data_IF_818596713302
#
_entry.id   IF_818596713302
#
_cell.length_a   1.000
_cell.length_b   1.000
_cell.length_c   1.000
_cell.angle_alpha   90.00
_cell.angle_beta   90.00
_cell.angle_gamma   90.00
#
_symmetry.space_group_name_H-M   'P 1'
#
loop_
_entity.id
_entity.type
_entity.pdbx_description
1 polymer ?
#
# COMPACT_ATOMS: atom_id res chain seq x y z
N UNK A 1 30.15 14.49 108.92
CA UNK A 1 29.69 13.44 107.98
C UNK A 1 30.09 14.58 106.87
N UNK A 2 30.77 13.99 106.04
CA UNK A 2 31.29 15.20 104.50
C UNK A 2 29.97 14.77 103.48
N UNK A 3 29.61 15.73 103.54
CA UNK A 3 28.88 16.17 101.83
C UNK A 3 29.74 15.91 100.78
N UNK A 4 29.28 15.06 100.17
CA UNK A 4 29.74 15.06 98.53
C UNK A 4 29.04 15.59 97.97
N UNK A 5 30.04 16.76 97.14
CA UNK A 5 29.72 17.61 96.44
C UNK A 5 30.19 17.23 94.76
N UNK A 6 28.64 17.01 94.00
CA UNK A 6 28.99 16.48 92.41
C UNK A 6 29.21 18.00 91.73
N UNK A 7 30.02 18.06 91.20
CA UNK A 7 30.33 19.01 89.90
C UNK A 7 29.46 19.43 89.36
N UNK A 8 28.84 19.85 88.70
CA UNK A 8 27.83 20.21 87.57
C UNK A 8 26.63 20.74 87.68
N UNK A 9 25.96 20.76 88.97
CA UNK A 9 24.89 22.00 89.27
C UNK A 9 24.82 23.08 89.70
N UNK A 10 26.40 23.37 89.51
CA UNK A 10 26.86 24.85 90.12
C UNK A 10 27.59 25.56 88.99
N UNK A 11 27.52 25.40 87.79
CA UNK A 11 28.40 25.99 86.94
C UNK A 11 28.11 26.63 85.99
N UNK A 12 26.49 26.69 85.81
CA UNK A 12 25.59 27.88 85.44
C UNK A 12 25.48 27.29 83.73
N UNK A 13 26.40 26.18 83.37
CA UNK A 13 26.45 25.67 81.99
C UNK A 13 25.25 25.37 81.44
N UNK A 14 24.79 25.67 80.69
CA UNK A 14 23.37 25.71 80.12
C UNK A 14 23.65 24.84 79.13
N UNK A 15 23.70 23.61 79.04
CA UNK A 15 24.08 22.41 78.31
C UNK A 15 22.65 22.41 77.30
N UNK A 16 21.70 23.25 77.51
CA UNK A 16 20.96 23.05 75.79
C UNK A 16 21.94 24.37 75.04
N UNK A 17 22.31 25.43 75.56
CA UNK A 17 23.21 26.64 74.57
C UNK A 17 24.34 25.51 74.20
N UNK A 18 24.86 25.20 74.90
CA UNK A 18 26.35 24.08 74.26
C UNK A 18 25.78 22.99 73.43
N UNK A 19 24.65 22.27 73.45
CA UNK A 19 24.18 21.28 72.38
C UNK A 19 23.65 22.08 71.26
N UNK A 20 23.14 22.95 71.78
CA UNK A 20 22.63 24.03 70.31
C UNK A 20 23.87 24.33 69.81
N UNK A 21 25.01 25.38 70.32
CA UNK A 21 26.60 25.63 69.62
C UNK A 21 27.20 24.33 68.89
N UNK A 22 26.80 23.06 69.62
CA UNK A 22 27.97 22.18 69.11
C UNK A 22 27.11 21.64 67.44
N UNK A 23 25.63 21.41 67.32
CA UNK A 23 24.71 21.41 66.70
C UNK A 23 24.99 22.19 65.37
N UNK A 24 24.87 23.67 65.86
CA UNK A 24 25.10 24.73 64.82
C UNK A 24 26.65 24.57 64.07
N UNK A 25 27.84 23.90 65.19
CA UNK A 25 29.14 23.81 64.30
C UNK A 25 29.07 22.42 63.55
N UNK A 26 28.16 21.55 63.81
CA UNK A 26 27.89 20.15 63.29
C UNK A 26 27.05 20.43 61.63
N UNK A 27 26.29 21.39 61.96
CA UNK A 27 25.36 21.65 60.84
C UNK A 27 26.94 22.83 59.76
N UNK A 28 27.62 23.39 60.26
CA UNK A 28 28.05 23.75 59.25
C UNK A 28 28.76 23.21 57.71
N UNK A 29 29.62 21.30 58.27
CA UNK A 29 29.34 20.98 56.99
C UNK A 29 28.15 20.68 56.03
N UNK A 30 26.92 20.47 56.69
CA UNK A 30 25.70 19.97 56.09
C UNK A 30 25.41 21.54 55.02
N UNK A 31 25.73 22.75 55.73
CA UNK A 31 25.28 24.32 55.78
C UNK A 31 26.38 24.43 53.89
N UNK A 32 27.94 23.65 53.87
CA UNK A 32 28.54 23.71 52.79
C UNK A 32 28.12 22.94 51.65
N UNK A 33 27.38 21.60 51.98
CA UNK A 33 27.05 20.39 50.54
C UNK A 33 25.65 21.08 50.57
N UNK A 34 25.12 21.90 51.25
CA UNK A 34 23.72 22.97 50.98
C UNK A 34 24.34 23.80 49.61
N UNK A 35 24.78 24.72 50.07
CA UNK A 35 25.37 25.68 49.04
C UNK A 35 26.30 25.07 47.95
N UNK A 36 27.15 23.79 47.91
CA UNK A 36 27.41 23.22 47.07
C UNK A 36 26.54 22.52 45.86
N UNK A 37 25.44 22.00 46.58
CA UNK A 37 24.17 21.63 45.67
C UNK A 37 23.49 23.03 45.02
N UNK A 38 23.22 23.71 45.34
CA UNK A 38 22.54 25.22 45.21
C UNK A 38 23.72 25.62 44.24
N UNK A 39 24.72 25.76 43.74
CA UNK A 39 25.33 25.90 43.30
C UNK A 39 25.66 25.00 41.41
N UNK A 40 25.60 23.86 42.18
CA UNK A 40 25.32 22.94 40.97
C UNK A 40 24.05 23.06 40.19
N UNK A 41 22.96 23.10 40.67
CA UNK A 41 21.90 23.80 40.62
C UNK A 41 21.33 24.75 39.44
N UNK A 42 22.60 25.71 39.78
CA UNK A 42 22.12 27.15 39.36
C UNK A 42 23.02 26.56 37.87
N UNK A 43 24.24 26.00 38.22
CA UNK A 43 24.71 25.43 37.13
C UNK A 43 23.93 24.69 35.54
N UNK A 44 23.25 23.73 36.14
CA UNK A 44 22.37 23.17 35.73
C UNK A 44 21.77 23.61 34.59
N UNK A 45 20.67 24.55 35.53
CA UNK A 45 19.68 25.38 35.04
C UNK A 45 20.49 26.14 33.83
N UNK A 46 21.41 26.84 33.83
CA UNK A 46 22.33 27.80 33.44
C UNK A 46 22.65 27.12 31.55
N UNK A 47 23.11 25.85 32.21
CA UNK A 47 23.37 24.72 30.69
C UNK A 47 22.21 24.47 29.96
N UNK A 48 21.26 23.65 30.89
CA UNK A 48 20.32 23.67 29.94
C UNK A 48 19.45 24.77 29.41
N UNK A 49 19.76 25.54 29.60
CA UNK A 49 19.13 27.01 29.11
C UNK A 49 19.90 27.34 27.97
N UNK A 50 21.37 27.36 28.21
CA UNK A 50 22.19 27.26 26.87
C UNK A 50 22.09 26.53 25.78
N UNK A 51 21.64 24.87 26.51
CA UNK A 51 21.71 24.06 25.84
C UNK A 51 20.09 24.52 24.60
N UNK A 52 19.22 24.89 25.37
CA UNK A 52 17.95 24.80 24.52
C UNK A 52 18.00 26.39 23.76
N UNK A 53 19.07 27.37 23.89
CA UNK A 53 18.82 28.14 23.00
C UNK A 53 20.07 27.88 21.67
N UNK A 54 20.72 27.09 21.88
CA UNK A 54 21.76 26.31 20.89
C UNK A 54 20.54 25.71 19.98
N UNK A 55 19.71 24.61 20.47
CA UNK A 55 18.93 23.67 19.99
C UNK A 55 18.15 24.61 18.94
N UNK A 56 17.45 25.81 19.84
CA UNK A 56 16.64 26.82 18.69
C UNK A 56 17.91 27.36 17.72
N UNK A 57 18.30 28.22 17.78
CA UNK A 57 19.69 28.73 17.05
C UNK A 57 20.05 27.78 15.78
N UNK A 58 19.86 26.48 15.85
CA UNK A 58 20.68 25.57 14.97
C UNK A 58 18.99 25.23 14.47
N UNK A 59 18.29 25.06 14.85
CA UNK A 59 17.04 24.59 14.24
C UNK A 59 16.61 25.97 13.10
N UNK A 60 16.94 26.98 13.60
CA UNK A 60 16.80 28.40 12.58
C UNK A 60 17.46 28.51 12.04
N UNK A 61 18.87 28.20 11.91
CA UNK A 61 19.80 28.17 10.99
C UNK A 61 19.28 26.58 9.65
N UNK A 62 18.92 25.71 10.08
CA UNK A 62 18.59 24.47 9.51
C UNK A 62 17.71 24.89 8.52
N UNK A 63 16.53 25.77 9.18
CA UNK A 63 15.65 26.09 8.02
C UNK A 63 15.60 27.28 6.71
N UNK A 64 16.70 28.21 7.60
CA UNK A 64 16.90 29.20 6.72
C UNK A 64 18.30 28.50 5.48
N UNK A 65 18.83 27.33 5.72
CA UNK A 65 20.11 26.20 4.46
C UNK A 65 18.68 25.71 3.70
N UNK A 66 18.01 25.48 4.35
CA UNK A 66 17.09 24.97 2.79
C UNK A 66 16.45 25.53 1.37
N UNK A 67 17.18 25.36 0.70
CA UNK A 67 17.01 26.18 -0.67
C UNK A 67 15.76 26.02 -1.36
N UNK A 68 14.85 24.95 -1.25
CA UNK A 68 13.64 24.97 -1.75
C UNK A 68 12.70 26.32 -1.02
N UNK A 69 12.95 26.41 0.39
CA UNK A 69 12.11 27.79 1.54
C UNK A 69 12.78 28.93 0.54
N UNK A 70 13.69 28.75 0.12
CA UNK A 70 14.63 30.15 -0.75
C UNK A 70 13.86 30.20 -2.22
N UNK A 71 13.58 29.71 -2.95
CA UNK A 71 12.59 29.43 -4.34
C UNK A 71 11.47 29.24 -3.86
N UNK A 72 10.31 29.71 -2.94
CA UNK A 72 9.22 29.35 -2.79
C UNK A 72 8.69 30.52 -3.96
N UNK A 73 7.83 29.64 -4.69
CA UNK A 73 6.68 30.60 -5.59
C UNK A 73 5.63 30.64 -4.61
N UNK A 74 4.90 31.88 -5.06
CA UNK A 74 3.31 32.09 -5.02
C UNK A 74 2.76 31.79 -5.98
N UNK A 75 1.57 31.05 -5.51
CA UNK A 75 0.69 30.75 -6.45
C UNK A 75 -0.79 31.85 -6.05
N UNK A 76 -1.34 32.21 -6.91
CA UNK A 76 -2.95 33.09 -6.93
C UNK A 76 -3.73 32.52 -7.79
N UNK A 77 -4.93 31.74 -7.62
CA UNK A 77 -6.04 31.54 -8.29
C UNK A 77 -6.92 32.72 -8.37
N UNK A 78 -7.43 33.18 -9.48
CA UNK A 78 -8.73 34.17 -9.72
C UNK A 78 -9.86 34.00 -9.10
N UNK A 79 -10.39 32.86 -8.82
CA UNK A 79 -11.22 32.07 -8.40
C UNK A 79 -10.92 30.69 -7.41
N UNK A 80 -10.93 31.19 -6.18
CA UNK A 80 -10.29 29.94 -5.23
C UNK A 80 -11.40 28.58 -4.73
N UNK A 81 -12.66 28.91 -4.83
CA UNK A 81 -13.76 28.24 -4.78
C UNK A 81 -13.86 26.79 -6.23
N UNK A 82 -13.29 27.62 -7.02
CA UNK A 82 -13.28 26.35 -8.32
C UNK A 82 -11.84 25.72 -8.10
N UNK A 83 -10.97 26.35 -8.14
CA UNK A 83 -9.01 25.88 -8.24
C UNK A 83 -8.37 26.34 -7.10
N UNK A 84 -7.73 25.61 -6.32
CA UNK A 84 -6.58 26.08 -5.67
C UNK A 84 -5.50 24.76 -5.91
N UNK A 85 -4.27 25.92 -6.58
CA UNK A 85 -2.97 24.99 -6.70
C UNK A 85 -1.68 25.74 -6.09
N UNK A 86 -0.89 24.62 -6.09
CA UNK A 86 0.62 24.79 -5.19
C UNK A 86 1.78 24.65 -5.93
N UNK A 87 2.81 25.72 -5.72
CA UNK A 87 4.08 25.67 -6.98
C UNK A 87 5.03 24.87 -6.03
N UNK A 88 5.79 24.09 -6.47
CA UNK A 88 6.90 23.66 -5.99
C UNK A 88 8.42 24.41 -6.50
N UNK A 89 9.38 23.91 -5.47
CA UNK A 89 10.84 25.10 -6.08
C UNK A 89 10.84 25.16 -7.41
N UNK A 90 10.49 23.99 -8.39
CA UNK A 90 11.34 24.25 -9.39
C UNK A 90 10.14 24.28 -10.60
N UNK A 91 8.99 25.00 -9.81
CA UNK A 91 7.96 26.22 -10.67
C UNK A 91 8.50 27.05 -11.66
N UNK A 92 8.09 27.48 -12.46
CA UNK A 92 8.43 28.58 -13.39
C UNK A 92 7.54 29.66 -13.71
N UNK A 93 7.71 31.08 -13.41
CA UNK A 93 7.08 31.95 -13.44
C UNK A 93 6.40 31.96 -14.59
N UNK A 94 4.81 32.29 -14.48
CA UNK A 94 3.97 32.50 -15.06
C UNK A 94 2.45 32.24 -15.08
N UNK A 95 1.90 32.91 -15.78
CA UNK A 95 -0.17 32.97 -15.58
C UNK A 95 -0.65 31.86 -16.68
N UNK A 96 -1.01 31.04 -15.96
CA UNK A 96 -1.71 29.61 -16.51
C UNK A 96 -3.48 30.08 -16.52
N UNK A 97 -4.30 29.57 -18.10
CA UNK A 97 -5.78 29.52 -18.41
C UNK A 97 -6.31 27.94 -17.76
N UNK A 98 -6.78 28.15 -16.73
CA UNK A 98 -7.35 26.87 -16.69
C UNK A 98 -8.92 26.62 -17.05
N UNK A 99 -9.52 25.55 -17.25
CA UNK A 99 -10.79 25.49 -17.79
C UNK A 99 -11.04 23.61 -17.13
N UNK A 100 -12.19 23.73 -16.32
CA UNK A 100 -12.57 22.39 -15.34
C UNK A 100 -13.48 22.67 -16.19
N UNK A 101 -14.13 21.29 -16.92
CA UNK A 101 -15.32 21.00 -17.80
C UNK A 101 -16.15 19.86 -16.81
N UNK A 102 -14.92 18.83 -16.59
CA UNK A 102 -15.59 17.98 -15.58
C UNK A 102 -14.63 17.91 -14.25
N UNK A 103 -15.37 17.15 -13.24
CA UNK A 103 -14.35 16.50 -12.02
C UNK A 103 -14.32 15.29 -11.92
N UNK A 104 -13.45 14.33 -11.86
CA UNK A 104 -13.84 12.93 -11.67
C UNK A 104 -14.37 12.55 -10.16
N UNK A 105 -14.74 11.38 -10.68
CA UNK A 105 -15.77 10.57 -9.51
C UNK A 105 -15.31 9.25 -9.40
N UNK A 106 -15.65 8.88 -7.90
CA UNK A 106 -15.44 7.83 -7.62
C UNK A 106 -16.82 6.95 -8.30
N UNK A 107 -16.87 5.52 -8.12
CA UNK A 107 -18.06 4.34 -8.61
C UNK A 107 -18.59 4.91 -7.24
N UNK A 108 -20.27 4.23 -7.33
CA UNK A 108 -21.05 4.10 -6.47
C UNK A 108 -22.04 3.26 -6.44
N UNK A 109 -21.88 1.92 -6.18
CA UNK A 109 -23.44 1.12 -6.31
C UNK A 109 -23.93 0.97 -4.76
N UNK A 110 -25.45 0.55 -5.41
CA UNK A 110 -26.32 0.39 -4.03
C UNK A 110 -27.27 -0.93 -4.59
N UNK A 111 -27.50 -1.77 -3.19
CA UNK A 111 -28.47 -2.45 -3.46
C UNK A 111 -29.58 -2.85 -3.59
N UNK A 112 -30.41 -2.71 -4.31
CA UNK A 112 -31.82 -2.26 -4.84
C UNK A 112 -32.87 -2.93 -4.25
N UNK A 113 -32.91 -4.06 -3.62
CA UNK A 113 -33.95 -4.96 -2.67
C UNK A 113 -32.97 -4.31 -1.22
N UNK A 114 -32.55 -4.61 -1.05
CA UNK A 114 -32.18 -3.85 0.44
C UNK A 114 -32.25 -4.95 1.53
N UNK A 115 -32.56 -4.89 2.99
CA UNK A 115 -33.38 -5.48 3.96
C UNK A 115 -34.07 -4.80 5.05
N UNK A 116 -34.93 -5.04 5.68
CA UNK A 116 -35.75 -4.77 6.68
C UNK A 116 -34.84 -4.05 7.49
N UNK A 117 -34.01 -4.81 8.52
CA UNK A 117 -32.94 -4.48 9.58
C UNK A 117 -31.56 -4.83 8.98
N UNK A 118 -30.28 -4.25 9.91
CA UNK A 118 -29.03 -4.52 9.48
C UNK A 118 -28.47 -6.13 10.38
N UNK A 119 -29.49 -6.43 10.88
CA UNK A 119 -29.23 -7.58 11.07
C UNK A 119 -29.94 -8.79 10.83
N UNK A 120 -30.89 -8.38 9.82
CA UNK A 120 -31.44 -9.68 8.72
C UNK A 120 -30.10 -10.06 7.85
N UNK A 121 -30.34 -11.61 8.03
CA UNK A 121 -29.20 -12.56 7.33
C UNK A 121 -29.18 -12.28 5.82
N UNK A 122 -27.93 -12.18 4.98
CA UNK A 122 -27.57 -11.87 4.01
C UNK A 122 -27.44 -13.81 3.13
N UNK A 123 -27.75 -14.45 3.50
CA UNK A 123 -27.98 -15.82 3.44
C UNK A 123 -26.29 -16.02 3.22
N UNK A 124 -26.18 -17.93 2.90
CA UNK A 124 -25.10 -19.02 2.59
C UNK A 124 -24.70 -18.45 1.12
N UNK A 125 -23.75 -17.75 0.94
CA UNK A 125 -23.00 -17.65 -0.40
C UNK A 125 -21.62 -17.09 -0.38
N UNK A 126 -21.19 -16.89 -1.35
CA UNK A 126 -20.06 -15.60 -2.00
C UNK A 126 -20.26 -14.71 -2.87
N UNK A 127 -19.94 -13.62 -2.39
CA UNK A 127 -20.02 -12.09 -3.43
C UNK A 127 -18.90 -12.19 -3.54
N UNK A 128 -18.78 -11.66 -5.06
CA UNK A 128 -17.55 -12.05 -5.86
C UNK A 128 -17.72 -10.10 -6.40
N UNK A 129 -16.58 -9.50 -6.11
CA UNK A 129 -16.85 -8.45 -6.92
C UNK A 129 -15.05 -7.80 -7.42
N UNK A 130 -14.61 -6.94 -8.06
CA UNK A 130 -13.73 -6.28 -8.52
C UNK A 130 -13.67 -4.89 -8.69
N UNK A 131 -12.46 -4.63 -8.31
CA UNK A 131 -12.00 -3.16 -8.38
C UNK A 131 -10.88 -2.73 -8.68
N UNK A 132 -10.55 -1.61 -9.76
CA UNK A 132 -9.20 -1.39 -9.83
C UNK A 132 -8.43 -2.77 -10.64
N UNK A 133 -9.22 -4.07 -11.37
CA UNK A 133 -8.82 -5.02 -12.35
C UNK A 133 -8.24 -5.79 -10.89
N UNK A 134 -8.65 -6.20 -9.59
CA UNK A 134 -8.53 -6.68 -9.01
C UNK A 134 -9.51 -7.56 -8.08
N UNK A 135 -9.69 -8.93 -8.10
CA UNK A 135 -11.12 -9.28 -7.70
C UNK A 135 -10.78 -9.50 -6.05
N UNK A 136 -12.36 -9.95 -5.68
CA UNK A 136 -11.84 -10.09 -3.96
C UNK A 136 -13.51 -11.10 -3.61
N UNK A 137 -13.46 -12.11 -3.05
CA UNK A 137 -14.26 -12.74 -2.67
C UNK A 137 -15.10 -12.97 -1.54
N UNK A 138 -15.84 -12.90 -0.97
CA UNK A 138 -16.22 -12.55 0.64
C UNK A 138 -17.20 -13.95 0.37
N UNK A 139 -17.01 -15.19 2.05
CA UNK A 139 -17.93 -15.94 1.68
C UNK A 139 -18.70 -15.30 3.06
N UNK A 140 -19.81 -15.70 2.72
CA UNK A 140 -21.14 -15.71 3.86
C UNK A 140 -21.36 -17.11 4.39
N UNK A 141 -22.00 -17.04 5.70
CA UNK A 141 -22.87 -18.30 6.49
C UNK A 141 -24.09 -18.16 6.85
N UNK A 142 -24.93 -19.31 6.61
CA UNK A 142 -26.62 -18.69 7.42
C UNK A 142 -26.95 -17.60 8.21
N UNK A 143 -26.01 -17.09 9.16
CA UNK A 143 -26.22 -16.09 10.22
C UNK A 143 -25.05 -15.11 10.09
N UNK A 144 -24.50 -14.86 8.99
CA UNK A 144 -24.33 -13.34 8.40
C UNK A 144 -25.25 -12.62 8.16
N UNK A 145 -25.48 -11.86 9.25
CA UNK A 145 -25.96 -10.44 9.11
C UNK A 145 -25.32 -9.26 7.53
N UNK A 146 -26.40 -8.47 7.09
CA UNK A 146 -26.07 -7.05 6.00
C UNK A 146 -25.20 -6.36 6.80
N UNK A 147 -25.18 -6.48 8.34
CA UNK A 147 -24.03 -5.48 8.89
C UNK A 147 -22.76 -5.83 9.00
N UNK A 148 -22.85 -7.46 9.08
CA UNK A 148 -21.44 -8.29 9.42
C UNK A 148 -21.03 -8.24 7.89
N UNK A 149 -22.20 -8.00 7.06
CA UNK A 149 -21.24 -8.29 5.39
C UNK A 149 -20.48 -6.72 4.94
N UNK A 150 -20.86 -5.60 5.41
CA UNK A 150 -20.49 -4.49 5.52
C UNK A 150 -18.83 -4.83 6.31
N UNK A 151 -18.87 -5.60 7.48
CA UNK A 151 -17.55 -5.43 8.14
C UNK A 151 -16.88 -6.57 7.08
N UNK A 152 -17.08 -7.35 6.72
CA UNK A 152 -16.15 -8.40 6.19
C UNK A 152 -15.75 -8.27 5.21
N UNK A 153 -16.39 -6.98 3.76
CA UNK A 153 -16.24 -6.03 2.99
C UNK A 153 -15.01 -5.30 3.46
N UNK A 154 -15.34 -4.52 4.42
CA UNK A 154 -14.36 -3.33 5.17
C UNK A 154 -12.90 -3.72 5.27
N UNK A 155 -13.25 -5.09 6.07
CA UNK A 155 -11.83 -5.58 7.07
C UNK A 155 -11.14 -6.46 6.22
N UNK A 156 -11.85 -7.08 4.86
CA UNK A 156 -10.90 -8.04 3.97
C UNK A 156 -9.66 -7.74 3.98
N UNK A 157 -8.34 -8.20 4.08
CA UNK A 157 -7.15 -8.25 3.48
C UNK A 157 -6.75 -7.44 2.21
N UNK A 158 -7.96 -8.52 1.51
CA UNK A 158 -7.65 -7.95 0.07
C UNK A 158 -8.41 -7.36 -0.93
N UNK A 159 -9.15 -6.61 0.24
CA UNK A 159 -9.81 -5.49 0.02
C UNK A 159 -9.18 -4.30 -1.30
N UNK A 160 -9.21 -4.21 -2.19
CA UNK A 160 -8.75 -3.59 -3.48
C UNK A 160 -9.24 -2.02 -3.79
N UNK A 161 -9.73 -1.65 -2.62
CA UNK A 161 -9.80 -0.04 -2.52
C UNK A 161 -11.31 0.02 -2.21
N UNK A 162 -12.31 -0.41 -2.32
CA UNK A 162 -13.97 -0.67 -1.69
C UNK A 162 -14.79 -0.36 -0.52
N UNK A 163 -15.11 0.51 0.24
CA UNK A 163 -15.65 0.93 1.11
C UNK A 163 -17.22 0.43 0.90
N UNK A 164 -17.66 -0.16 1.61
CA UNK A 164 -19.40 -0.55 2.24
C UNK A 164 -19.89 0.14 3.05
N UNK A 165 -20.83 0.51 3.05
CA UNK A 165 -21.36 1.20 4.07
C UNK A 165 -23.08 0.73 4.16
N UNK A 166 -24.30 1.03 5.06
CA UNK A 166 -25.61 1.05 4.49
C UNK A 166 -26.07 2.28 4.63
N UNK A 167 -27.04 2.13 4.12
CA UNK A 167 -28.18 3.57 3.62
C UNK A 167 -29.44 3.22 3.82
N UNK A 168 -30.04 3.82 4.87
CA UNK A 168 -31.56 3.59 5.15
C UNK A 168 -32.37 4.06 3.95
N UNK A 169 -33.06 3.81 3.39
CA UNK A 169 -33.97 4.33 2.22
C UNK A 169 -35.64 3.61 1.85
N UNK A 170 -36.40 3.76 1.64
CA UNK A 170 -37.61 3.03 1.26
C UNK A 170 -38.06 2.19 2.24
N UNK A 171 -38.35 2.15 3.60
CA UNK A 171 -38.28 1.63 4.49
C UNK A 171 -37.38 0.01 4.75
N UNK A 172 -36.59 0.25 4.21
CA UNK A 172 -35.14 -0.61 3.92
C UNK A 172 -33.65 0.10 4.23
N UNK A 173 -32.88 -0.97 4.99
CA UNK A 173 -31.35 -0.80 4.57
C UNK A 173 -30.74 -1.36 3.54
N UNK A 174 -29.79 -1.05 2.65
CA UNK A 174 -29.31 -1.04 1.15
C UNK A 174 -27.88 -1.25 1.72
N UNK A 175 -27.44 -2.24 1.08
CA UNK A 175 -25.60 -2.09 0.85
C UNK A 175 -25.43 -1.23 -0.02
N UNK A 176 -24.30 -0.10 0.03
CA UNK A 176 -23.89 0.69 -0.48
C UNK A 176 -22.00 -0.03 -0.64
N UNK A 177 -21.64 0.06 -1.96
CA UNK A 177 -20.28 -0.55 -1.87
C UNK A 177 -19.57 0.99 -3.01
N UNK A 178 -18.83 1.21 -2.38
CA UNK A 178 -17.51 2.95 -2.48
C UNK A 178 -16.65 2.95 -3.20
N UNK A 179 -15.94 2.77 -4.26
CA UNK A 179 -14.67 3.19 -4.55
C UNK A 179 -14.29 4.39 -3.73
N UNK A 180 -13.06 4.10 -3.74
CA UNK A 180 -11.97 4.70 -2.98
C UNK A 180 -10.80 6.06 -3.89
N UNK A 181 -10.90 5.53 -5.02
CA UNK A 181 -10.44 6.62 -6.20
C UNK A 181 -11.62 7.10 -7.22
N UNK A 182 -11.45 7.89 -7.60
CA UNK A 182 -11.73 8.60 -8.72
C UNK A 182 -11.29 8.37 -10.14
N UNK A 183 -11.90 8.34 -11.00
CA UNK A 183 -11.23 7.94 -12.87
C UNK A 183 -11.75 6.61 -13.32
N UNK A 184 -11.78 6.54 -14.51
CA UNK A 184 -12.52 5.61 -15.37
C UNK A 184 -12.36 4.15 -15.32
N UNK A 185 -10.30 4.09 -14.80
CA UNK A 185 -9.78 2.74 -14.66
C UNK A 185 -10.67 2.54 -13.57
N UNK A 186 -11.32 2.96 -12.21
CA UNK A 186 -11.55 2.64 -10.82
C UNK A 186 -13.22 2.35 -10.94
N UNK A 187 -13.58 1.25 -11.49
CA UNK A 187 -14.77 0.89 -11.52
C UNK A 187 -15.09 -0.77 -10.64
N UNK A 188 -15.99 -0.68 -9.76
CA UNK A 188 -16.34 -1.99 -9.31
C UNK A 188 -17.49 -2.98 -9.84
N UNK A 189 -17.02 -3.73 -10.42
CA UNK A 189 -17.41 -4.88 -11.16
C UNK A 189 -18.12 -6.09 -10.00
N UNK A 190 -19.42 -6.01 -10.23
CA UNK A 190 -19.91 -7.58 -9.08
C UNK A 190 -20.20 -8.70 -10.28
N UNK A 191 -19.01 -9.84 -9.72
CA UNK A 191 -18.84 -10.75 -10.81
C UNK A 191 -19.76 -12.04 -10.40
N UNK A 192 -20.51 -13.08 -10.98
CA UNK A 192 -21.18 -13.71 -11.10
C UNK A 192 -20.42 -15.15 -10.76
N UNK A 193 -19.09 -15.10 -11.06
CA UNK A 193 -18.34 -16.25 -11.01
C UNK A 193 -16.51 -15.65 -10.89
N UNK A 194 -15.69 -16.37 -9.74
CA UNK A 194 -14.59 -16.41 -9.62
C UNK A 194 -13.60 -16.31 -11.33
N UNK A 195 -12.56 -15.63 -11.50
CA UNK A 195 -11.92 -15.94 -12.47
C UNK A 195 -10.99 -17.07 -12.24
N UNK A 196 -9.82 -17.54 -13.22
CA UNK A 196 -9.59 -18.88 -12.48
C UNK A 196 -8.11 -18.04 -12.77
N UNK A 197 -6.92 -18.44 -11.15
CA UNK A 197 -5.90 -18.01 -11.14
C UNK A 197 -5.05 -19.17 -10.84
N UNK A 198 -3.83 -19.65 -11.76
CA UNK A 198 -2.85 -20.20 -11.92
C UNK A 198 -1.69 -19.96 -11.71
N UNK A 199 -1.07 -20.31 -10.42
CA UNK A 199 0.26 -19.84 -9.70
C UNK A 199 1.53 -21.06 -9.98
N UNK A 200 2.86 -20.45 -10.11
CA UNK A 200 3.45 -21.81 -9.72
C UNK A 200 4.08 -22.18 -8.40
N UNK A 201 3.60 -23.25 -8.03
CA UNK A 201 3.93 -23.92 -6.77
C UNK A 201 5.27 -23.19 -6.27
N UNK A 202 6.24 -23.01 -6.59
CA UNK A 202 7.77 -22.42 -6.30
C UNK A 202 7.53 -20.99 -6.68
N UNK A 203 8.57 -20.10 -6.03
CA UNK A 203 9.16 -19.34 -6.62
C UNK A 203 10.48 -19.20 -7.32
N UNK A 204 11.00 -18.41 -8.51
CA UNK A 204 12.36 -18.38 -9.10
C UNK A 204 12.70 -17.62 -7.55
N UNK A 205 14.00 -18.51 -7.53
CA UNK A 205 14.95 -17.47 -6.32
C UNK A 205 16.38 -17.34 -7.18
N UNK A 206 17.10 -16.18 -6.67
CA UNK A 206 18.72 -15.48 -6.88
C UNK A 206 19.25 -15.35 -5.54
N UNK A 207 19.87 -16.43 -4.92
CA UNK A 207 20.51 -16.74 -3.78
C UNK A 207 19.25 -16.97 -2.69
N UNK A 208 19.46 -16.02 -1.36
CA UNK A 208 18.71 -15.91 -0.56
C UNK A 208 17.30 -15.07 -0.97
N UNK A 209 16.95 -14.34 -1.88
CA UNK A 209 16.02 -13.34 -2.42
C UNK A 209 14.97 -14.30 -3.37
N UNK A 210 13.37 -13.54 -3.64
CA UNK A 210 12.97 -13.89 -4.71
C UNK A 210 13.43 -13.23 -5.98
N UNK A 211 13.71 -13.90 -7.20
CA UNK A 211 13.81 -13.56 -8.81
C UNK A 211 12.88 -12.30 -8.41
N UNK A 212 13.61 -11.15 -9.55
CA UNK A 212 12.64 -9.90 -10.10
C UNK A 212 11.90 -10.62 -11.80
N UNK A 213 11.66 -9.70 -12.40
CA UNK A 213 12.03 -9.50 -13.98
C UNK A 213 12.96 -9.18 -14.47
N UNK A 214 14.05 -8.50 -13.79
CA UNK A 214 15.01 -8.30 -14.26
C UNK A 214 15.96 -9.79 -14.16
N UNK A 215 16.26 -10.81 -13.21
CA UNK A 215 16.88 -11.48 -12.85
C UNK A 215 16.71 -12.02 -14.68
N UNK A 216 18.39 -12.68 -14.83
CA UNK A 216 18.37 -13.38 -15.75
C UNK A 216 18.26 -14.87 -15.45
N UNK A 217 17.78 -15.95 -16.48
CA UNK A 217 17.56 -17.19 -16.03
C UNK A 217 18.64 -18.28 -15.74
N UNK A 218 19.89 -17.53 -16.55
CA UNK A 218 21.01 -18.20 -16.14
C UNK A 218 21.74 -18.02 -14.19
N UNK A 219 21.15 -16.62 -13.95
CA UNK A 219 21.47 -16.58 -12.45
C UNK A 219 20.46 -17.00 -11.48
N UNK A 220 19.31 -17.85 -11.96
CA UNK A 220 18.47 -18.39 -11.10
C UNK A 220 19.19 -19.52 -10.19
N UNK A 221 18.91 -19.64 -9.28
CA UNK A 221 19.41 -20.83 -8.10
C UNK A 221 18.87 -22.58 -8.77
N UNK A 222 17.50 -22.43 -9.78
CA UNK A 222 17.21 -23.52 -10.18
C UNK A 222 17.83 -23.88 -11.42
N UNK A 223 18.72 -23.11 -12.29
CA UNK A 223 19.49 -22.69 -13.19
C UNK A 223 20.93 -24.09 -13.17
N UNK A 224 21.50 -24.57 -14.06
CA UNK A 224 22.61 -25.34 -13.84
C UNK A 224 23.37 -25.35 -15.01
N UNK A 225 24.36 -25.57 -15.06
CA UNK A 225 25.37 -26.11 -16.81
C UNK A 225 25.65 -24.60 -17.39
N UNK A 226 25.86 -24.96 -18.29
CA UNK A 226 27.02 -23.91 -19.28
C UNK A 226 25.92 -24.02 -20.75
N UNK A 227 25.36 -22.72 -20.96
CA UNK A 227 24.75 -22.76 -21.97
C UNK A 227 25.51 -23.45 -23.53
N UNK A 228 25.11 -24.36 -24.50
CA UNK A 228 26.04 -24.48 -25.77
C UNK A 228 25.03 -24.05 -26.59
N UNK A 229 23.91 -23.58 -26.64
CA UNK A 229 22.73 -23.14 -27.71
C UNK A 229 21.36 -24.12 -27.79
N UNK A 230 20.34 -23.62 -28.46
CA UNK A 230 19.70 -23.96 -28.61
C UNK A 230 18.71 -24.36 -27.55
N UNK A 231 19.27 -24.42 -26.36
CA UNK A 231 18.20 -24.57 -25.32
C UNK A 231 17.17 -23.35 -25.18
N UNK A 232 15.89 -24.06 -24.60
CA UNK A 232 14.44 -22.76 -24.59
C UNK A 232 13.69 -23.44 -23.88
N UNK A 233 12.49 -22.33 -23.62
CA UNK A 233 11.37 -23.17 -22.79
C UNK A 233 10.11 -22.88 -24.16
N UNK A 234 9.13 -24.02 -24.34
CA UNK A 234 8.30 -24.25 -24.73
C UNK A 234 7.20 -23.88 -24.01
N UNK A 235 6.19 -23.10 -25.00
CA UNK A 235 4.47 -22.99 -23.79
C UNK A 235 3.70 -23.25 -24.77
N UNK A 236 3.00 -24.32 -23.65
CA UNK A 236 1.71 -24.55 -24.00
C UNK A 236 0.65 -24.85 -23.11
N UNK A 237 -0.30 -24.82 -23.48
CA UNK A 237 -1.57 -24.73 -22.59
C UNK A 237 -2.97 -24.70 -23.38
N UNK A 238 -4.21 -24.43 -22.73
CA UNK A 238 -5.33 -24.23 -23.30
C UNK A 238 -6.30 -22.75 -22.42
N UNK A 239 -6.41 -22.15 -23.35
CA UNK A 239 -7.32 -20.98 -22.95
C UNK A 239 -8.34 -21.09 -22.38
N UNK A 240 -9.28 -20.05 -21.60
CA UNK A 240 -10.65 -20.37 -20.94
C UNK A 240 -11.44 -20.86 -21.38
N UNK A 241 -11.88 -21.47 -22.51
CA UNK A 241 -12.53 -22.11 -23.01
C UNK A 241 -12.13 -23.54 -23.21
N UNK A 242 -11.23 -23.94 -22.98
CA UNK A 242 -10.18 -25.14 -23.46
C UNK A 242 -9.61 -25.27 -24.70
N UNK A 243 -9.55 -24.27 -25.97
CA UNK A 243 -9.04 -24.10 -27.04
C UNK A 243 -7.42 -24.40 -26.55
N UNK A 244 -6.48 -24.90 -27.83
CA UNK A 244 -4.91 -24.76 -27.01
C UNK A 244 -4.47 -23.80 -27.46
N UNK A 245 -4.10 -23.28 -26.82
CA UNK A 245 -3.24 -21.61 -27.37
C UNK A 245 -1.85 -21.90 -28.65
N UNK A 246 -2.23 -20.97 -29.41
CA UNK A 246 -1.20 -21.23 -30.48
C UNK A 246 0.34 -21.13 -30.13
N UNK A 247 0.69 -22.65 -31.20
CA UNK A 247 2.27 -22.64 -30.50
C UNK A 247 2.89 -21.57 -30.82
N UNK A 248 3.52 -20.85 -29.52
CA UNK A 248 4.40 -19.57 -29.77
C UNK A 248 5.61 -20.07 -29.99
N UNK A 249 6.80 -20.12 -30.91
CA UNK A 249 8.19 -20.30 -31.07
C UNK A 249 8.47 -20.37 -29.54
N UNK A 250 9.38 -21.42 -29.39
CA UNK A 250 9.88 -21.67 -27.94
C UNK A 250 10.48 -20.50 -27.42
N UNK A 251 10.90 -19.80 -26.63
CA UNK A 251 11.89 -19.04 -25.90
C UNK A 251 13.25 -19.48 -25.85
N UNK A 252 13.92 -19.16 -27.05
CA UNK A 252 15.91 -19.00 -26.73
C UNK A 252 16.31 -18.53 -25.71
N UNK A 253 16.99 -19.41 -24.56
CA UNK A 253 17.83 -19.13 -24.05
C UNK A 253 18.90 -18.58 -24.38
N UNK A 254 19.40 -17.05 -23.83
CA UNK A 254 20.79 -16.91 -24.25
C UNK A 254 21.24 -16.55 -22.76
N UNK A 255 22.69 -16.16 -22.86
CA UNK A 255 23.13 -15.22 -21.45
C UNK A 255 22.32 -14.01 -20.75
N UNK A 256 21.77 -13.52 -21.92
CA UNK A 256 20.89 -12.52 -21.73
C UNK A 256 19.39 -12.45 -21.39
N UNK A 257 18.86 -13.85 -21.61
CA UNK A 257 17.74 -13.74 -21.13
C UNK A 257 16.84 -14.01 -20.04
N UNK A 258 15.85 -13.27 -19.75
CA UNK A 258 15.58 -12.83 -18.54
C UNK A 258 14.37 -12.97 -18.46
N UNK A 259 13.63 -12.89 -17.06
CA UNK A 259 12.01 -13.49 -16.19
C UNK A 259 11.18 -12.61 -17.15
N UNK A 260 11.90 -11.19 -17.52
CA UNK A 260 10.64 -10.29 -18.30
C UNK A 260 10.61 -10.82 -19.94
N UNK A 261 11.78 -11.55 -19.85
CA UNK A 261 11.03 -12.20 -21.95
C UNK A 261 10.64 -13.59 -21.13
N UNK A 262 10.67 -14.21 -20.54
CA UNK A 262 9.33 -15.44 -19.95
C UNK A 262 8.22 -14.87 -20.38
N UNK A 263 8.36 -14.23 -19.14
CA UNK A 263 6.77 -13.33 -18.96
C UNK A 263 5.84 -12.87 -20.06
N UNK A 264 6.63 -12.12 -21.07
CA UNK A 264 6.13 -11.71 -22.30
C UNK A 264 5.50 -12.20 -23.55
N UNK A 265 7.07 -13.63 -23.21
CA UNK A 265 6.65 -15.03 -24.49
C UNK A 265 4.87 -15.47 -23.77
N UNK A 266 4.54 -15.88 -22.16
CA UNK A 266 3.44 -16.20 -22.02
C UNK A 266 2.46 -15.15 -22.04
N UNK A 267 2.36 -13.94 -22.58
CA UNK A 267 1.58 -13.28 -22.42
C UNK A 267 1.26 -12.95 -23.61
N UNK A 268 2.26 -13.31 -24.54
CA UNK A 268 2.25 -12.86 -26.28
C UNK A 268 1.41 -14.48 -26.91
N UNK A 269 1.78 -15.65 -26.28
CA UNK A 269 0.78 -16.75 -25.92
C UNK A 269 -0.20 -17.04 -25.79
N UNK A 270 -0.75 -16.31 -24.81
CA UNK A 270 -2.18 -15.58 -24.42
C UNK A 270 -3.48 -15.14 -24.79
N UNK A 271 -2.36 -14.20 -26.21
CA UNK A 271 -3.00 -13.42 -26.57
C UNK A 271 -4.48 -12.60 -25.81
N UNK A 272 -4.41 -11.92 -24.88
CA UNK A 272 -5.75 -11.08 -23.91
C UNK A 272 -6.74 -12.09 -23.73
N UNK A 273 -6.23 -13.27 -23.54
CA UNK A 273 -7.23 -14.14 -22.86
C UNK A 273 -6.92 -14.30 -21.55
N UNK A 274 -5.48 -14.12 -21.30
CA UNK A 274 -4.82 -14.60 -19.49
C UNK A 274 -3.83 -13.53 -19.83
N UNK A 275 -3.57 -12.95 -18.29
CA UNK A 275 -2.49 -12.24 -18.24
C UNK A 275 -1.28 -12.48 -17.24
N UNK A 276 0.00 -13.01 -17.89
CA UNK A 276 0.64 -13.32 -16.63
C UNK A 276 1.96 -12.23 -16.21
N UNK A 277 1.90 -12.35 -14.79
CA UNK A 277 2.62 -11.46 -14.27
C UNK A 277 4.12 -12.01 -13.10
N UNK A 278 4.94 -11.28 -12.72
CA UNK A 278 5.42 -12.27 -11.47
C UNK A 278 5.44 -11.56 -10.43
N UNK A 279 5.08 -12.45 -9.46
CA UNK A 279 4.73 -11.62 -7.80
C UNK A 279 5.77 -12.81 -7.05
N UNK A 280 6.41 -12.11 -6.16
CA UNK A 280 7.21 -12.52 -5.65
C UNK A 280 8.21 -13.65 -5.78
N UNK A 281 8.64 -13.75 -7.05
CA UNK A 281 9.29 -14.53 -7.78
C UNK A 281 7.94 -15.77 -8.38
N UNK A 282 7.34 -15.64 -8.06
CA UNK A 282 5.96 -16.66 -9.07
C UNK A 282 5.00 -15.78 -10.41
N UNK A 283 4.97 -17.34 -10.98
CA UNK A 283 4.33 -16.70 -11.78
C UNK A 283 2.77 -16.73 -11.61
N UNK A 284 2.23 -15.98 -12.05
CA UNK A 284 0.73 -16.20 -12.02
C UNK A 284 0.28 -15.51 -13.15
N UNK A 285 -0.70 -16.67 -13.56
CA UNK A 285 -1.61 -16.32 -14.88
C UNK A 285 -2.95 -16.14 -14.22
N UNK A 286 -3.43 -14.93 -14.65
CA UNK A 286 -4.61 -14.80 -14.39
C UNK A 286 -6.00 -14.82 -16.00
N UNK A 287 -6.79 -15.46 -15.94
CA UNK A 287 -7.82 -15.44 -16.90
C UNK A 287 -8.33 -14.11 -17.06
N UNK A 288 -8.45 -13.53 -18.06
CA UNK A 288 -9.25 -12.21 -18.12
C UNK A 288 -10.74 -12.30 -18.50
N UNK A 289 -11.44 -13.86 -18.14
CA UNK A 289 -12.59 -14.25 -18.60
C UNK A 289 -12.84 -14.77 -17.03
N UNK A 290 -14.24 -14.29 -16.74
CA UNK A 290 -14.84 -14.50 -15.14
C UNK A 290 -15.50 -16.00 -15.73
N UNK A 291 -15.80 -17.05 -14.52
CA UNK A 291 -16.58 -18.47 -15.00
C UNK A 291 -15.62 -19.95 -14.76
N UNK A 292 -16.36 -20.99 -14.82
CA UNK A 292 -15.41 -22.62 -15.02
C UNK A 292 -14.51 -21.80 -15.72
N UNK A 293 -13.50 -22.38 -15.51
CA UNK A 293 -12.22 -22.09 -16.91
C UNK A 293 -11.57 -23.55 -16.70
N UNK A 294 -10.95 -23.69 -18.40
CA UNK A 294 -10.18 -24.55 -18.80
C UNK A 294 -8.73 -24.29 -19.04
N UNK A 295 -8.46 -23.09 -18.46
CA UNK A 295 -6.99 -22.23 -18.62
C UNK A 295 -6.21 -23.45 -18.02
N UNK A 296 -5.15 -23.70 -19.44
CA UNK A 296 -4.13 -23.85 -18.62
C UNK A 296 -2.63 -23.54 -19.06
N UNK A 297 -1.85 -23.57 -18.49
CA UNK A 297 -0.29 -23.70 -19.33
C UNK A 297 0.75 -24.84 -18.41
N UNK A 298 1.51 -25.00 -19.48
CA UNK A 298 2.74 -25.94 -19.07
C UNK A 298 3.62 -25.49 -19.95
N UNK A 299 4.58 -24.90 -19.03
CA UNK A 299 6.24 -24.50 -19.56
C UNK A 299 7.13 -25.91 -19.18
N UNK A 300 7.81 -26.25 -20.64
CA UNK A 300 8.74 -27.68 -20.93
C UNK A 300 10.38 -26.76 -21.24
N UNK A 301 11.26 -26.74 -20.38
CA UNK A 301 12.40 -26.47 -21.00
C UNK A 301 13.50 -27.73 -21.80
N UNK A 302 13.56 -26.99 -22.73
CA UNK A 302 14.69 -27.69 -23.41
C UNK A 302 15.81 -27.33 -23.33
N UNK A 303 16.93 -28.58 -22.77
CA UNK A 303 18.78 -28.66 -22.99
C UNK A 303 19.04 -27.85 -24.44
N UNK A 304 18.37 -28.34 -25.25
CA UNK A 304 19.03 -28.32 -26.64
C UNK A 304 19.95 -29.17 -26.97
N UNK A 305 21.29 -28.72 -27.27
CA UNK A 305 22.38 -30.01 -27.64
C UNK A 305 23.26 -29.96 -26.26
N UNK A 306 22.89 -29.50 -25.31
CA UNK A 306 23.54 -29.13 -24.05
C UNK A 306 23.06 -30.33 -23.06
N UNK A 307 24.04 -30.04 -21.94
CA UNK A 307 24.04 -30.96 -20.28
C UNK A 307 23.35 -30.01 -19.83
N UNK A 308 22.64 -28.85 -19.78
CA UNK A 308 21.60 -27.41 -19.19
C UNK A 308 20.91 -28.06 -18.43
N UNK A 309 20.52 -28.14 -17.06
CA UNK A 309 18.82 -28.21 -16.60
C UNK A 309 18.47 -26.57 -15.83
N UNK A 310 17.53 -26.71 -16.13
CA UNK A 310 16.43 -25.40 -15.63
C UNK A 310 15.40 -26.41 -14.18
N UNK A 311 16.12 -26.93 -13.00
CA UNK A 311 15.50 -28.00 -12.23
C UNK A 311 14.20 -27.60 -11.97
N UNK A 312 13.63 -27.60 -12.13
CA UNK A 312 11.72 -27.32 -11.13
C UNK A 312 11.85 -28.01 -9.77
N UNK A 313 12.40 -27.23 -8.69
CA UNK A 313 11.05 -27.72 -7.70
C UNK A 313 9.76 -27.58 -7.79
N UNK A 314 9.15 -28.15 -8.90
CA UNK A 314 7.87 -28.02 -9.11
C UNK A 314 7.06 -26.65 -9.98
N UNK A 315 8.19 -25.56 -9.84
CA UNK A 315 7.90 -24.57 -10.65
C UNK A 315 7.47 -24.29 -11.81
N UNK A 316 7.38 -25.27 -12.78
CA UNK A 316 7.27 -25.32 -13.95
C UNK A 316 5.65 -26.51 -13.69
N UNK A 317 5.17 -26.68 -12.37
CA UNK A 317 3.97 -27.10 -12.17
C UNK A 317 3.12 -26.17 -11.55
N UNK A 318 2.37 -25.25 -12.70
CA UNK A 318 1.61 -24.77 -12.28
C UNK A 318 0.11 -24.99 -11.51
N UNK A 319 -0.34 -25.08 -10.37
CA UNK A 319 -1.62 -25.02 -9.66
C UNK A 319 -2.58 -24.12 -9.28
N UNK A 320 -3.55 -24.86 -9.54
CA UNK A 320 -4.86 -23.54 -9.74
C UNK A 320 -4.97 -22.81 -8.30
N UNK A 321 -4.69 -22.01 -7.98
CA UNK A 321 -4.72 -21.13 -7.03
C UNK A 321 -6.06 -20.29 -6.97
N UNK A 322 -7.15 -20.23 -7.61
CA UNK A 322 -8.34 -20.46 -8.01
C UNK A 322 -8.97 -20.99 -9.05
N UNK A 323 -10.01 -21.78 -8.72
CA UNK A 323 -10.52 -22.90 -9.87
C UNK A 323 -11.05 -22.04 -10.81
N UNK A 324 -11.35 -21.08 -10.73
CA UNK A 324 -12.54 -20.62 -11.83
C UNK A 324 -13.82 -21.16 -11.25
N UNK A 325 -15.23 -20.63 -11.51
CA UNK A 325 -16.44 -20.89 -11.49
C UNK A 325 -17.32 -20.36 -10.66
N UNK A 326 -18.65 -20.20 -10.54
CA UNK A 326 -19.59 -20.36 -9.33
C UNK A 326 -19.36 -20.96 -8.03
N UNK A 327 -18.51 -20.26 -6.81
CA UNK A 327 -18.59 -20.05 -5.66
C UNK A 327 -19.90 -19.69 -5.51
N UNK A 328 -20.78 -21.13 -4.46
CA UNK A 328 -22.45 -20.69 -4.25
C UNK A 328 -22.81 -19.33 -3.87
N UNK A 329 -23.07 -18.98 -5.31
CA UNK A 329 -23.35 -17.34 -5.70
C UNK A 329 -24.40 -17.02 -4.59
N UNK A 330 -24.21 -15.34 -3.48
CA UNK A 330 -24.59 -15.19 -2.45
C UNK A 330 -25.76 -14.98 -3.18
N UNK A 331 -26.89 -15.53 -2.97
CA UNK A 331 -28.16 -15.52 -3.67
C UNK A 331 -29.74 -13.84 -3.54
N UNK A 332 -29.61 -13.34 -4.18
CA UNK A 332 -29.95 -11.65 -4.39
C UNK A 332 -28.97 -10.34 -4.42
N UNK A 333 -27.41 -10.98 -4.46
CA UNK A 333 -26.78 -10.01 -4.18
C UNK A 333 -25.84 -10.34 -5.93
N UNK A 334 -26.37 -10.68 -6.76
CA UNK A 334 -25.89 -10.59 -7.97
C UNK A 334 -25.82 -8.95 -8.91
N UNK A 335 -24.79 -8.91 -10.08
CA UNK A 335 -24.76 -7.52 -10.77
C UNK A 335 -26.23 -6.64 -10.35
N UNK A 336 -27.26 -7.73 -11.46
CA UNK A 336 -28.70 -7.26 -11.28
C UNK A 336 -29.40 -6.59 -9.94
N UNK A 337 -28.73 -6.89 -8.64
CA UNK A 337 -29.69 -6.82 -7.37
C UNK A 337 -29.17 -5.57 -7.01
N UNK A 338 -27.82 -4.59 -7.64
CA UNK A 338 -27.59 -3.82 -7.43
C UNK A 338 -27.72 -2.20 -8.74
N UNK A 339 -27.74 -1.07 -8.11
CA UNK A 339 -27.87 0.35 -9.03
C UNK A 339 -26.95 1.12 -8.95
N UNK A 340 -26.24 1.41 -10.13
CA UNK A 340 -24.92 1.97 -10.41
C UNK A 340 -25.66 3.74 -10.01
N UNK A 341 -25.48 4.10 -8.50
CA UNK A 341 -25.77 5.59 -8.70
C UNK A 341 -24.48 6.92 -8.69
N UNK A 342 -23.56 6.27 -8.57
CA UNK A 342 -22.52 7.17 -9.39
C UNK A 342 -21.38 6.31 -10.18
N UNK A 343 -21.31 6.61 -11.51
CA UNK A 343 -20.12 6.64 -12.42
C UNK A 343 -18.57 6.80 -12.20
N UNK A 344 -17.86 5.69 -12.65
CA UNK A 344 -16.36 6.23 -12.15
C UNK A 344 -16.37 7.27 -13.84
N UNK A 345 -15.82 8.32 -13.20
CA UNK A 345 -15.05 8.97 -14.48
C UNK A 345 -13.91 9.91 -14.51
N UNK A 346 -13.01 10.36 -15.57
CA UNK A 346 -12.10 10.78 -15.27
C UNK A 346 -12.42 12.59 -15.15
N UNK A 347 -11.75 13.22 -14.58
CA UNK A 347 -11.35 14.62 -14.74
C UNK A 347 -10.93 15.05 -16.28
N UNK A 348 -11.83 16.17 -16.88
CA UNK A 348 -11.66 16.67 -17.77
C UNK A 348 -11.14 18.55 -17.65
N UNK A 349 -9.59 18.54 -17.31
CA UNK A 349 -9.04 19.69 -16.97
C UNK A 349 -8.50 20.00 -18.28
N UNK A 350 -8.42 21.46 -18.39
CA UNK A 350 -7.36 21.93 -19.59
C UNK A 350 -6.42 22.98 -19.26
N UNK A 351 -5.15 23.11 -19.25
CA UNK A 351 -4.42 24.33 -18.95
C UNK A 351 -3.32 24.42 -20.37
N UNK A 352 -3.57 25.76 -20.57
CA UNK A 352 -3.35 26.47 -21.57
C UNK A 352 -3.89 25.92 -23.07
N UNK A 353 -4.96 25.83 -23.15
CA UNK A 353 -5.88 25.02 -24.09
C UNK A 353 -5.24 24.11 -24.65
N UNK A 354 -4.29 23.51 -23.48
CA UNK A 354 -3.57 22.01 -23.85
C UNK A 354 -4.56 21.08 -23.02
N UNK A 355 -5.17 19.64 -24.18
CA UNK A 355 -4.75 19.26 -24.98
C UNK A 355 -5.73 20.09 -26.01
N UNK A 356 -5.05 20.09 -27.47
CA UNK A 356 -5.83 20.75 -28.12
C UNK A 356 -6.92 19.85 -29.18
N UNK A 357 -7.79 20.05 -28.72
CA UNK A 357 -9.02 18.99 -29.06
C UNK A 357 -9.83 19.06 -28.09
N UNK A 358 -11.25 18.43 -27.73
CA UNK A 358 -12.27 18.59 -26.98
C UNK A 358 -11.81 17.66 -25.93
N UNK A 359 -11.63 17.97 -24.51
CA UNK A 359 -12.12 16.95 -23.83
C UNK A 359 -11.44 15.54 -23.19
N UNK A 360 -10.62 15.27 -22.96
CA UNK A 360 -9.67 14.29 -23.07
C UNK A 360 -9.77 13.88 -21.78
N UNK A 361 -10.57 12.34 -21.49
CA UNK A 361 -10.19 11.54 -20.23
C UNK A 361 -8.75 11.62 -19.64
N UNK A 362 -7.53 12.74 -19.25
CA UNK A 362 -6.54 12.11 -18.85
C UNK A 362 -5.55 13.19 -17.52
N UNK A 363 -5.03 12.26 -16.23
CA UNK A 363 -4.31 12.46 -15.28
C UNK A 363 -3.15 13.89 -15.87
N UNK A 364 -3.11 14.63 -15.87
CA UNK A 364 -2.27 15.62 -16.47
C UNK A 364 -1.35 16.55 -15.31
N UNK A 365 -0.10 15.10 -15.40
CA UNK A 365 0.74 16.04 -14.63
C UNK A 365 1.53 17.12 -15.41
N UNK A 366 1.26 18.31 -14.92
CA UNK A 366 2.22 19.53 -15.89
C UNK A 366 3.26 19.52 -15.49
N UNK A 367 4.43 19.12 -16.76
CA UNK A 367 5.81 18.88 -16.71
C UNK A 367 6.00 20.37 -17.62
N UNK A 368 6.82 21.27 -16.90
CA UNK A 368 6.91 22.75 -17.44
C UNK A 368 8.20 22.54 -18.33
N UNK A 369 8.07 23.16 -20.06
CA UNK A 369 8.75 22.88 -20.74
C UNK A 369 10.22 23.64 -20.55
N UNK A 370 10.73 23.36 -20.73
CA UNK A 370 12.12 24.45 -20.69
C UNK A 370 12.97 24.88 -22.16
N UNK A 371 12.55 26.33 -22.09
CA UNK A 371 12.91 27.47 -22.68
C UNK A 371 13.81 27.24 -23.42
N UNK A 372 14.42 27.10 -24.63
CA UNK A 372 15.81 27.12 -25.44
C UNK A 372 16.80 28.10 -25.56
N UNK A 373 17.67 28.34 -24.63
CA UNK A 373 18.69 29.49 -24.47
C UNK A 373 18.89 29.58 -25.74
#
# INVERSE_FOLDING_TARGET
MPSIRLPGLQSGIDTGQLVQQLMALQRRTLNMYERRKTLWEERQEALSTLESKLSNLRSSVRALSDADALRAYAVSSSDTDYLTAEATNDAFEGNHTVVINQLATAERWVHTSGKEYTEDYVGVGTFIYSYNHKETSITTTATTTLQDMVGLINNDANNPGVTAGLLYHDDAYHLVLNGNDAGSDYTISVNASSTKVLKSDSPFTQGSDNATLTTKITDLDQFSGTLEGGEGIEITGTDHDGVAIDSVPPLLITENTRLEHLIGEINDAFDETAKAVLENGKIVLTDDTYGTSSLSITLNYDPGSGETTLIPPDILDISVSTAGGTPGVLSGFAASDFTLSQAAQDSEIQVDGYPSGGTISEVQTASPSKSPS
#
